data_IF_021169769547
#
_entry.id   IF_021169769547
#
_cell.length_a   1.000
_cell.length_b   1.000
_cell.length_c   1.000
_cell.angle_alpha   90.00
_cell.angle_beta   90.00
_cell.angle_gamma   90.00
#
_symmetry.space_group_name_H-M   'P 1'
#
loop_
_entity.id
_entity.type
_entity.pdbx_description
1 polymer ?
#
# COMPACT_ATOMS: atom_id res chain seq x y z
N UNK A 1 -66.95 -4.16 10.02
CA UNK A 1 -66.04 -4.68 9.44
C UNK A 1 -64.98 -3.91 9.95
N UNK A 2 -63.50 -4.58 10.42
CA UNK A 2 -62.94 -4.20 10.80
C UNK A 2 -61.05 -4.42 10.23
N UNK A 3 -60.79 -3.35 8.78
CA UNK A 3 -59.79 -3.51 8.68
C UNK A 3 -58.61 -3.43 9.41
N UNK A 4 -57.61 -4.69 10.02
CA UNK A 4 -56.61 -4.83 10.44
C UNK A 4 -55.42 -4.11 9.62
N UNK A 5 -55.02 -3.29 9.90
CA UNK A 5 -53.57 -3.03 9.16
C UNK A 5 -52.26 -4.20 9.47
N UNK A 6 -51.58 -4.84 8.78
CA UNK A 6 -50.35 -5.44 9.05
C UNK A 6 -49.44 -4.43 8.74
N UNK A 7 -48.83 -4.40 9.73
CA UNK A 7 -47.52 -3.29 9.34
C UNK A 7 -46.28 -4.75 9.52
N UNK A 8 -45.39 -4.75 8.29
CA UNK A 8 -44.64 -5.47 8.04
C UNK A 8 -42.89 -4.74 8.31
N UNK A 9 -42.76 -5.20 9.67
CA UNK A 9 -41.22 -4.37 9.87
C UNK A 9 -39.93 -5.15 9.33
N UNK A 10 -39.32 -4.59 8.24
CA UNK A 10 -38.48 -4.64 7.28
C UNK A 10 -37.49 -4.71 8.09
N UNK A 11 -36.70 -5.64 8.75
CA UNK A 11 -35.42 -5.54 9.71
C UNK A 11 -34.29 -5.86 8.74
N UNK A 12 -33.74 -4.45 7.97
CA UNK A 12 -32.76 -4.48 7.46
C UNK A 12 -31.73 -4.99 8.51
N UNK A 13 -31.19 -6.22 8.07
CA UNK A 13 -29.75 -6.88 8.58
C UNK A 13 -28.56 -6.29 7.41
N UNK A 14 -28.26 -5.24 8.79
CA UNK A 14 -26.83 -4.59 8.42
C UNK A 14 -25.96 -5.64 7.87
N UNK A 15 -25.45 -6.17 7.53
CA UNK A 15 -24.05 -7.23 7.01
C UNK A 15 -22.90 -6.00 7.31
N UNK A 16 -22.65 -6.15 8.69
CA UNK A 16 -21.29 -5.71 8.62
C UNK A 16 -20.22 -7.13 7.90
N UNK A 17 -19.49 -6.32 7.03
CA UNK A 17 -18.42 -6.77 6.39
C UNK A 17 -17.44 -6.92 7.40
N UNK A 18 -16.64 -7.96 7.64
CA UNK A 18 -15.61 -8.35 8.53
C UNK A 18 -14.11 -6.91 7.81
N UNK A 19 -13.46 -5.86 8.35
CA UNK A 19 -12.85 -5.08 8.81
C UNK A 19 -11.89 -6.18 8.91
N UNK A 20 -10.81 -6.14 7.62
CA UNK A 20 -9.36 -6.79 8.31
C UNK A 20 -8.68 -5.31 8.23
N UNK A 21 -7.96 -5.57 9.22
CA UNK A 21 -6.81 -5.08 10.11
C UNK A 21 -5.89 -4.75 8.86
N UNK A 22 -5.51 -3.14 8.66
CA UNK A 22 -3.95 -3.18 8.25
C UNK A 22 -3.38 -3.43 8.74
N UNK A 23 -2.26 -4.30 7.75
CA UNK A 23 -0.99 -4.74 8.21
C UNK A 23 0.68 -4.03 7.35
N UNK A 24 1.31 -3.29 7.96
CA UNK A 24 2.65 -2.90 7.47
C UNK A 24 3.76 -3.62 8.02
N UNK A 25 4.72 -3.64 6.84
CA UNK A 25 5.97 -4.54 7.69
C UNK A 25 7.19 -3.30 7.49
N UNK A 26 8.04 -3.09 8.86
CA UNK A 26 9.00 -2.16 8.94
C UNK A 26 10.04 -3.25 8.98
N UNK A 27 10.54 -2.72 7.59
CA UNK A 27 12.38 -3.45 6.82
C UNK A 27 13.56 -2.62 8.14
N UNK A 28 14.13 -3.14 8.90
CA UNK A 28 15.34 -2.79 9.54
C UNK A 28 16.85 -3.07 9.81
N UNK A 29 17.97 -2.71 9.66
CA UNK A 29 18.80 -3.55 10.05
C UNK A 29 19.05 -5.12 10.92
N UNK A 30 17.75 -5.00 12.00
CA UNK A 30 17.72 -5.70 12.86
C UNK A 30 16.60 -7.18 12.73
N UNK A 31 15.65 -7.10 11.63
CA UNK A 31 15.04 -7.45 10.49
C UNK A 31 13.85 -6.87 10.90
N UNK A 32 12.89 -7.80 10.32
CA UNK A 32 11.31 -6.79 10.11
C UNK A 32 10.53 -6.64 11.49
N UNK A 33 9.80 -5.70 10.96
CA UNK A 33 8.86 -5.88 11.78
C UNK A 33 7.19 -5.84 12.00
N UNK A 34 6.23 -6.62 11.67
CA UNK A 34 5.25 -6.54 11.74
C UNK A 34 4.40 -5.96 12.61
N UNK A 35 3.48 -4.75 12.15
CA UNK A 35 2.12 -3.66 13.05
C UNK A 35 1.13 -3.99 12.66
N UNK A 36 0.27 -4.62 12.94
CA UNK A 36 -1.00 -4.59 13.07
C UNK A 36 -1.92 -3.31 13.08
N UNK A 37 -2.45 -2.80 12.07
CA UNK A 37 -3.19 -1.10 12.81
C UNK A 37 -4.58 -1.10 12.99
N UNK A 38 -4.79 -0.43 14.15
CA UNK A 38 -6.16 0.12 14.56
C UNK A 38 -7.16 0.83 13.66
N UNK A 39 -7.87 0.04 12.67
CA UNK A 39 -8.81 0.85 11.50
C UNK A 39 -10.32 1.38 11.73
N UNK A 40 -10.67 0.49 12.93
CA UNK A 40 -11.77 1.31 13.26
C UNK A 40 -11.34 2.18 14.82
N UNK A 41 -10.12 2.24 15.28
CA UNK A 41 -10.36 2.62 16.53
C UNK A 41 -9.50 4.01 16.76
N UNK A 42 -8.73 4.01 15.60
CA UNK A 42 -8.31 5.25 15.25
C UNK A 42 -7.98 5.41 13.76
N UNK A 43 -8.96 5.44 13.05
CA UNK A 43 -9.14 5.76 11.27
C UNK A 43 -8.52 7.30 11.21
N UNK A 44 -8.26 8.12 11.55
CA UNK A 44 -7.56 9.02 10.66
C UNK A 44 -6.62 9.32 11.30
N UNK A 45 -5.62 8.59 12.29
CA UNK A 45 -4.31 8.74 12.34
C UNK A 45 -4.04 6.92 11.41
N UNK A 46 -4.51 6.18 11.45
CA UNK A 46 -4.12 5.04 10.57
C UNK A 46 -3.88 5.70 9.02
N UNK A 47 -5.22 6.23 8.04
CA UNK A 47 -5.04 7.06 7.21
C UNK A 47 -4.19 8.00 7.09
N UNK A 48 -3.91 8.66 7.74
CA UNK A 48 -2.62 9.58 8.03
C UNK A 48 -1.42 8.80 7.85
N UNK A 49 -0.88 8.25 8.66
CA UNK A 49 0.35 7.04 8.74
C UNK A 49 0.53 6.46 7.43
N UNK A 50 -0.55 5.90 6.94
CA UNK A 50 -0.45 5.47 5.86
C UNK A 50 -0.53 6.05 4.35
N UNK A 51 -0.81 7.39 4.66
CA UNK A 51 -0.88 8.25 3.65
C UNK A 51 1.10 8.47 3.63
N UNK A 52 1.51 8.67 4.64
CA UNK A 52 2.88 8.84 4.54
C UNK A 52 3.83 7.62 4.39
N UNK A 53 3.12 6.31 4.20
CA UNK A 53 3.82 4.83 3.62
C UNK A 53 3.70 4.48 2.28
N UNK A 54 2.38 5.13 1.63
CA UNK A 54 2.08 4.99 -0.11
C UNK A 54 2.51 5.88 -0.42
N UNK A 55 2.93 7.46 -0.46
CA UNK A 55 3.49 8.40 -0.39
C UNK A 55 5.09 7.98 -0.60
N UNK A 56 6.00 6.86 0.03
CA UNK A 56 7.40 6.67 0.34
C UNK A 56 7.79 7.90 1.42
N UNK A 57 7.01 8.42 1.93
CA UNK A 57 8.17 9.16 2.43
C UNK A 57 9.11 8.37 4.27
N UNK A 58 8.61 7.21 4.17
CA UNK A 58 9.24 6.58 5.35
C UNK A 58 10.04 5.81 4.18
N UNK A 59 10.64 5.70 3.18
CA UNK A 59 11.96 4.89 2.83
C UNK A 59 12.91 5.83 2.90
N UNK A 60 14.23 4.56 3.27
CA UNK A 60 15.42 5.24 3.58
C UNK A 60 15.16 6.12 4.97
N UNK A 61 13.82 5.98 5.60
CA UNK A 61 14.22 7.06 6.87
C UNK A 61 14.87 6.30 8.17
N UNK A 62 14.94 6.84 9.35
CA UNK A 62 15.56 6.39 10.09
C UNK A 62 15.30 6.42 12.15
N UNK A 63 15.56 5.21 12.66
CA UNK A 63 14.56 5.85 14.37
C UNK A 63 16.13 6.73 14.35
N UNK A 64 15.59 8.12 14.89
CA UNK A 64 16.07 9.33 15.22
C UNK A 64 15.68 9.31 16.76
N UNK A 65 15.50 8.63 17.55
CA UNK A 65 15.33 8.89 19.07
C UNK A 65 15.25 7.47 19.43
N UNK A 66 15.76 7.28 21.11
CA UNK A 66 15.92 5.92 21.36
C UNK A 66 15.65 6.01 23.01
N UNK A 67 14.81 6.02 23.40
CA UNK A 67 14.78 6.20 25.29
C UNK A 67 14.20 4.77 25.84
N UNK A 68 15.63 3.88 26.07
CA UNK A 68 15.21 2.60 27.10
C UNK A 68 14.61 2.84 28.29
N UNK A 69 13.63 1.82 27.65
CA UNK A 69 12.61 1.23 28.86
C UNK A 69 11.45 2.61 28.83
N UNK A 70 11.21 3.38 28.00
CA UNK A 70 10.26 4.20 27.36
C UNK A 70 9.81 3.71 26.00
N UNK A 71 10.15 4.72 25.02
CA UNK A 71 9.47 4.54 23.40
C UNK A 71 11.62 4.49 22.66
N UNK A 72 10.90 4.00 21.34
CA UNK A 72 11.82 4.21 20.34
C UNK A 72 10.96 4.70 19.01
N UNK A 73 11.39 5.97 18.73
CA UNK A 73 10.51 7.06 17.43
C UNK A 73 11.13 7.16 16.33
N UNK A 74 10.41 6.79 15.61
CA UNK A 74 10.93 7.63 13.89
C UNK A 74 10.19 8.64 13.38
N UNK A 75 10.29 8.09 11.91
CA UNK A 75 9.50 9.11 11.54
C UNK A 75 9.19 10.55 11.14
N UNK A 76 10.28 10.80 11.36
CA UNK A 76 11.24 12.68 11.49
C UNK A 76 12.07 13.12 10.29
N UNK A 77 12.94 12.02 9.59
CA UNK A 77 13.88 12.29 9.34
C UNK A 77 14.26 11.11 8.42
N UNK A 78 15.09 11.29 7.55
CA UNK A 78 15.95 10.55 6.29
C UNK A 78 17.19 10.92 6.42
N UNK A 79 17.84 10.21 5.73
CA UNK A 79 19.50 10.83 5.92
C UNK A 79 19.66 10.71 4.26
N UNK A 80 20.07 11.82 3.53
CA UNK A 80 20.48 11.73 2.03
C UNK A 80 21.70 12.93 2.14
N UNK A 81 23.00 12.64 1.42
CA UNK A 81 24.30 12.63 1.25
C UNK A 81 24.58 13.28 2.43
N UNK A 82 24.34 12.78 3.78
CA UNK A 82 25.43 13.36 4.66
C UNK A 82 25.05 14.10 5.76
N UNK A 83 23.58 14.32 5.41
CA UNK A 83 22.48 15.22 6.30
C UNK A 83 21.38 14.58 6.77
N UNK A 84 21.04 14.67 7.87
CA UNK A 84 19.83 14.89 8.42
C UNK A 84 18.60 15.43 7.65
N UNK A 85 17.70 15.35 6.45
CA UNK A 85 16.54 16.04 6.18
C UNK A 85 14.99 15.79 7.06
N UNK A 86 14.64 16.52 7.45
CA UNK A 86 13.02 16.47 7.82
C UNK A 86 12.00 15.72 6.94
N UNK A 87 10.91 14.61 7.21
CA UNK A 87 10.25 14.45 6.22
C UNK A 87 8.96 15.87 5.97
N UNK A 88 8.92 15.44 4.75
CA UNK A 88 7.87 16.90 4.83
C UNK A 88 6.31 16.78 5.67
N UNK A 89 5.53 17.33 6.32
CA UNK A 89 4.59 17.19 6.66
C UNK A 89 2.96 17.49 5.94
N UNK A 90 2.27 16.60 6.29
CA UNK A 90 1.30 16.94 5.84
C UNK A 90 0.55 17.63 6.93
N UNK A 91 -0.92 18.28 6.87
CA UNK A 91 -1.76 18.83 8.05
C UNK A 91 -1.96 17.81 8.84
N UNK A 92 -1.61 18.42 9.70
CA UNK A 92 -2.02 17.50 11.86
C UNK A 92 -3.35 16.96 11.43
N UNK A 93 -3.34 15.38 12.38
CA UNK A 93 -4.65 14.93 12.06
C UNK A 93 -4.83 15.37 13.60
N UNK A 94 -6.62 15.06 13.52
CA UNK A 94 -7.11 14.90 15.08
C UNK A 94 -6.45 13.81 15.76
N UNK A 95 -6.48 14.07 17.69
CA UNK A 95 -6.41 12.85 18.14
C UNK A 95 -7.16 11.97 18.50
N UNK A 96 -6.89 10.50 18.69
CA UNK A 96 -8.27 9.91 18.66
C UNK A 96 -8.06 8.84 20.18
N UNK A 97 -7.53 9.54 21.21
CA UNK A 97 -7.09 8.85 22.33
C UNK A 97 -8.14 7.54 22.83
N UNK A 98 -7.75 6.51 22.88
CA UNK A 98 -8.46 5.26 23.15
C UNK A 98 -8.35 4.22 23.83
N UNK A 99 -7.26 3.87 22.75
CA UNK A 99 -6.59 2.46 23.15
C UNK A 99 -5.07 3.28 24.97
N UNK A 100 -4.82 2.13 24.96
CA UNK A 100 -3.62 2.27 26.09
C UNK A 100 -2.39 2.62 25.38
N UNK A 101 -1.13 2.98 26.20
CA UNK A 101 0.07 3.31 25.54
C UNK A 101 0.85 1.82 26.51
N UNK A 102 0.36 0.94 25.86
CA UNK A 102 1.10 -0.26 26.22
C UNK A 102 2.60 -0.96 25.56
N UNK A 103 3.36 -1.54 26.13
CA UNK A 103 4.48 -2.44 25.85
C UNK A 103 3.93 -2.83 24.24
N UNK A 104 4.76 -2.31 23.27
CA UNK A 104 4.39 -3.84 22.14
C UNK A 104 3.18 -2.59 20.91
N UNK A 105 2.68 -1.30 21.48
CA UNK A 105 2.05 -0.74 20.52
C UNK A 105 2.63 0.63 20.05
N UNK A 106 2.03 1.16 18.66
CA UNK A 106 3.11 2.11 18.17
C UNK A 106 2.01 3.33 18.31
N UNK A 107 2.44 4.27 18.66
CA UNK A 107 0.98 5.77 19.34
C UNK A 107 2.01 6.92 18.71
N UNK A 108 1.03 7.89 18.11
CA UNK A 108 1.58 9.58 17.46
C UNK A 108 2.63 10.31 18.45
N UNK A 109 3.62 10.66 17.72
CA UNK A 109 4.25 11.93 18.42
C UNK A 109 3.36 12.92 18.39
N UNK A 110 3.71 13.97 18.94
CA UNK A 110 2.63 15.11 19.21
C UNK A 110 3.40 16.89 19.77
N UNK A 111 3.36 17.61 19.35
CA UNK A 111 3.95 18.96 19.86
C UNK A 111 3.59 19.31 21.27
N UNK A 112 4.56 19.20 22.23
CA UNK A 112 4.12 19.30 23.67
C UNK A 112 3.21 20.68 23.49
N UNK A 113 1.86 20.41 24.61
CA UNK A 113 0.56 21.41 24.73
C UNK A 113 -0.22 21.57 23.50
N UNK A 114 -0.15 21.13 22.31
CA UNK A 114 -0.94 20.76 21.02
C UNK A 114 -1.57 19.00 21.08
N UNK A 115 -2.46 19.05 21.39
CA UNK A 115 -2.67 17.44 21.57
C UNK A 115 -3.27 17.08 19.54
N UNK A 116 -3.58 17.99 19.01
CA UNK A 116 -4.40 17.79 17.62
C UNK A 116 -3.00 17.94 16.50
N UNK A 117 -1.60 17.91 17.36
CA UNK A 117 -0.43 18.15 16.51
C UNK A 117 0.59 17.04 15.82
N UNK A 118 0.29 15.96 15.56
CA UNK A 118 0.52 14.80 14.90
C UNK A 118 0.26 14.83 13.61
N UNK A 119 2.04 14.37 12.99
CA UNK A 119 2.09 14.70 11.50
C UNK A 119 2.83 13.06 11.17
N UNK A 120 3.78 13.19 11.24
CA UNK A 120 4.34 11.93 10.31
C UNK A 120 5.34 11.38 11.29
N UNK A 121 5.31 11.75 12.88
CA UNK A 121 6.52 11.06 13.54
C UNK A 121 5.98 9.91 14.80
N UNK A 122 5.92 8.95 14.77
CA UNK A 122 5.32 7.86 15.60
C UNK A 122 6.62 7.49 16.59
N UNK A 123 5.90 6.53 17.28
CA UNK A 123 7.15 6.11 18.74
C UNK A 123 6.19 4.33 19.11
N UNK A 124 6.80 3.64 19.09
CA UNK A 124 6.80 2.41 19.69
C UNK A 124 7.02 2.49 21.01
N UNK A 125 5.99 2.02 22.28
CA UNK A 125 6.18 1.51 23.63
C UNK A 125 7.18 0.46 24.40
N UNK A 126 8.02 0.82 24.34
CA UNK A 126 9.03 -0.32 25.28
C UNK A 126 8.55 -0.89 26.69
N UNK A 127 7.61 -0.40 27.33
CA UNK A 127 6.93 -0.73 28.40
C UNK A 127 5.26 -0.45 28.86
N UNK A 128 4.80 -0.44 29.84
CA UNK A 128 3.56 0.07 30.45
C UNK A 128 3.37 1.59 30.58
N UNK A 129 3.26 2.55 28.93
CA UNK A 129 3.88 3.77 29.51
C UNK A 129 2.07 4.80 29.62
N UNK A 130 1.06 3.98 29.91
CA UNK A 130 -0.08 4.01 30.16
C UNK A 130 -0.52 4.98 31.55
N UNK A 131 0.33 5.53 32.27
CA UNK A 131 -0.19 6.04 33.69
C UNK A 131 0.75 7.48 33.06
N UNK A 132 1.45 7.66 32.41
CA UNK A 132 2.20 8.62 31.58
C UNK A 132 1.64 9.70 29.78
N UNK A 133 1.18 8.46 29.41
CA UNK A 133 1.25 8.98 28.03
C UNK A 133 -0.50 8.43 27.67
N UNK A 134 -1.34 7.91 28.67
CA UNK A 134 -2.97 8.22 28.09
C UNK A 134 -3.04 9.77 28.83
N UNK A 135 -2.67 10.79 29.90
CA UNK A 135 -3.09 11.38 30.51
C UNK A 135 -2.49 13.04 30.04
N UNK A 136 -1.03 12.46 29.29
CA UNK A 136 -0.72 14.15 29.12
C UNK A 136 -0.82 14.24 27.81
N UNK A 137 -1.25 15.77 27.34
CA UNK A 137 -1.25 16.20 25.84
C UNK A 137 -2.93 15.89 25.70
N UNK A 138 -3.91 15.65 26.45
CA UNK A 138 -4.70 15.08 25.46
C UNK A 138 -4.92 13.28 25.45
N UNK A 139 -3.82 12.53 25.76
CA UNK A 139 -3.86 11.11 25.45
C UNK A 139 -2.56 11.04 23.89
N UNK A 140 -2.09 10.56 24.05
CA UNK A 140 -1.43 9.96 22.89
C UNK A 140 -2.06 8.39 22.16
N UNK A 141 -2.56 8.88 20.68
CA UNK A 141 -3.09 7.82 19.71
C UNK A 141 -2.33 6.82 19.87
N UNK A 142 -2.55 5.75 20.45
CA UNK A 142 -2.26 4.25 20.33
C UNK A 142 -3.15 4.02 18.51
N UNK A 143 -2.07 3.49 17.15
CA UNK A 143 -2.94 3.30 16.23
C UNK A 143 -2.70 2.15 15.10
N UNK A 144 -2.05 1.22 16.38
CA UNK A 144 -1.66 -0.39 16.32
C UNK A 144 -0.67 -0.69 17.00
N UNK A 145 -0.50 -1.92 16.73
CA UNK A 145 0.49 -2.77 17.48
C UNK A 145 1.07 -4.16 16.97
N UNK A 146 2.58 -3.83 17.49
CA UNK A 146 3.73 -5.12 17.11
C UNK A 146 3.09 -6.60 17.20
N UNK A 147 3.39 -7.08 15.83
CA UNK A 147 2.89 -8.74 16.22
C UNK A 147 4.07 -9.69 15.76
N UNK A 148 3.79 -10.66 16.41
CA UNK A 148 4.99 -12.06 16.14
C UNK A 148 5.94 -11.57 16.76
N UNK A 149 7.38 -11.66 16.34
CA UNK A 149 8.57 -11.26 17.24
C UNK A 149 8.87 -10.30 16.97
N UNK A 150 8.14 -9.07 16.12
CA UNK A 150 9.15 -7.90 16.02
C UNK A 150 9.05 -6.80 17.26
N UNK A 151 9.05 -7.38 18.28
CA UNK A 151 9.42 -7.17 19.63
C UNK A 151 10.92 -7.30 19.90
N UNK A 152 11.30 -8.27 19.57
CA UNK A 152 12.71 -8.65 19.43
C UNK A 152 13.47 -8.04 18.83
N UNK A 153 13.00 -7.34 17.79
CA UNK A 153 14.09 -6.41 16.87
C UNK A 153 13.93 -4.92 17.36
N UNK A 154 12.54 -4.65 18.22
CA UNK A 154 12.67 -3.30 18.89
C UNK A 154 13.32 -3.10 19.94
N UNK A 155 13.70 -4.65 20.62
CA UNK A 155 14.42 -4.04 21.76
C UNK A 155 15.56 -4.03 21.62
N UNK A 156 16.21 -4.86 20.16
CA UNK A 156 17.17 -4.88 19.90
C UNK A 156 17.76 -3.30 19.68
N UNK A 157 17.06 -2.80 18.91
CA UNK A 157 17.17 -1.31 18.64
C UNK A 157 17.34 -0.63 20.20
N UNK A 158 16.57 -0.87 21.05
CA UNK A 158 16.48 0.05 22.35
C UNK A 158 17.74 -0.31 22.87
N UNK A 159 18.76 -1.55 22.70
CA UNK A 159 19.27 -2.03 22.93
C UNK A 159 20.88 -1.13 22.86
N UNK A 160 20.95 -0.70 21.83
CA UNK A 160 21.57 0.36 21.29
C UNK A 160 22.14 1.73 22.00
N UNK A 161 23.67 1.93 21.93
CA UNK A 161 24.39 2.91 22.40
C UNK A 161 23.78 4.16 22.45
N UNK A 162 22.89 5.22 22.57
CA UNK A 162 22.28 5.91 22.56
C UNK A 162 23.81 7.27 22.48
N UNK A 163 23.25 8.28 21.36
CA UNK A 163 24.67 8.89 21.22
C UNK A 163 24.01 10.31 21.30
N UNK A 164 24.53 11.96 21.83
CA UNK A 164 24.04 13.00 21.76
C UNK A 164 24.20 13.39 20.79
N UNK A 165 23.24 13.79 19.38
CA UNK A 165 23.53 14.04 18.63
C UNK A 165 23.49 15.67 18.35
N UNK A 166 23.13 16.67 19.65
CA UNK A 166 22.32 17.71 19.78
C UNK A 166 20.67 17.94 19.15
N UNK A 167 20.28 18.92 19.52
CA UNK A 167 19.03 18.74 19.12
C UNK A 167 17.95 18.21 19.31
N UNK A 168 17.15 18.09 18.44
CA UNK A 168 16.06 16.58 18.33
C UNK A 168 17.08 15.09 18.54
N UNK A 169 18.12 15.26 17.75
CA UNK A 169 18.95 13.75 17.99
C UNK A 169 20.27 13.61 19.32
N UNK A 170 19.27 14.41 20.65
CA UNK A 170 20.13 14.14 22.28
C UNK A 170 19.87 12.73 22.18
N UNK A 171 18.97 12.09 21.51
CA UNK A 171 18.62 10.14 22.23
C UNK A 171 18.97 9.36 21.25
N UNK A 172 19.82 9.68 19.88
CA UNK A 172 20.35 8.61 19.01
C UNK A 172 20.80 7.67 18.93
N UNK A 173 19.91 6.65 18.68
CA UNK A 173 21.15 5.22 18.01
C UNK A 173 21.77 5.27 17.31
N UNK A 174 22.64 4.27 18.05
CA UNK A 174 23.87 4.46 16.83
C UNK A 174 24.37 2.79 16.51
N UNK A 175 24.57 2.32 15.35
CA UNK A 175 25.31 1.18 15.04
C UNK A 175 26.61 1.33 15.00
N UNK A 176 27.73 0.68 15.60
CA UNK A 176 28.70 -0.01 15.74
C UNK A 176 29.64 1.50 15.58
N UNK A 177 28.85 2.58 16.19
CA UNK A 177 29.93 3.84 16.08
C UNK A 177 30.58 4.45 17.52
N UNK A 178 31.91 4.58 16.66
CA UNK A 178 33.35 4.57 18.34
C UNK A 178 33.10 6.16 18.26
N UNK A 179 32.41 7.03 18.80
CA UNK A 179 32.25 8.00 19.17
C UNK A 179 33.36 9.06 18.69
N UNK A 180 33.43 9.10 17.41
CA UNK A 180 34.58 9.69 16.85
C UNK A 180 34.19 9.87 15.24
N UNK A 181 34.30 11.10 14.71
CA UNK A 181 33.97 11.39 13.23
C UNK A 181 32.71 11.38 13.19
N UNK A 182 32.12 11.32 11.85
CA UNK A 182 30.85 12.00 10.88
C UNK A 182 30.06 10.70 11.46
N UNK A 183 28.70 10.53 11.65
CA UNK A 183 27.65 9.92 11.37
C UNK A 183 27.65 9.47 9.88
N UNK A 184 27.50 8.42 9.58
CA UNK A 184 27.48 7.99 8.76
C UNK A 184 25.61 7.28 8.40
N UNK A 185 25.17 6.39 6.93
CA UNK A 185 24.23 5.93 7.27
C UNK A 185 24.05 4.72 7.43
N UNK A 186 25.32 4.08 7.37
CA UNK A 186 25.92 2.63 7.79
C UNK A 186 25.91 2.28 9.54
N UNK A 187 25.67 3.74 10.15
CA UNK A 187 25.46 3.79 11.83
C UNK A 187 24.00 4.20 12.34
N UNK A 188 23.46 4.66 11.42
CA UNK A 188 22.05 4.78 11.41
C UNK A 188 21.39 3.52 11.52
N UNK A 189 20.12 3.44 12.40
CA UNK A 189 18.75 2.42 12.13
C UNK A 189 17.93 2.93 11.07
N UNK A 190 18.29 2.26 9.69
CA UNK A 190 17.56 2.92 8.59
C UNK A 190 16.12 1.72 8.46
N UNK A 191 14.97 2.58 8.26
CA UNK A 191 13.55 1.60 7.94
C UNK A 191 13.23 2.44 6.73
N UNK A 192 12.62 1.16 6.35
CA UNK A 192 11.95 1.33 5.36
C UNK A 192 10.23 0.67 6.06
N UNK A 193 8.99 1.43 5.63
CA UNK A 193 7.51 0.65 5.59
C UNK A 193 6.66 0.79 4.68
N UNK A 194 6.53 -0.62 4.48
CA UNK A 194 5.56 -0.80 3.35
C UNK A 194 4.34 -1.45 4.22
N UNK A 195 3.40 -1.38 2.68
CA UNK A 195 1.39 -2.06 3.73
C UNK A 195 2.01 -3.41 3.14
N UNK A 196 1.63 -4.53 3.92
CA UNK A 196 1.46 -5.89 3.88
C UNK A 196 -0.07 -5.97 3.08
N UNK A 197 0.01 -6.24 1.90
CA UNK A 197 -1.55 -6.70 0.93
C UNK A 197 -1.51 -7.98 0.90
N UNK A 198 -2.57 -8.93 2.08
CA UNK A 198 -2.12 -10.31 2.09
C UNK A 198 -3.72 -10.84 0.96
N UNK A 199 -3.90 -9.85 -0.11
CA UNK A 199 -4.96 -10.31 -0.80
C UNK A 199 -4.13 -11.15 -1.71
N UNK A 200 -5.09 -12.24 -2.08
CA UNK A 200 -4.30 -12.96 -3.65
C UNK A 200 -4.98 -13.46 -4.28
N UNK A 201 -4.56 -13.31 -5.52
CA UNK A 201 -5.02 -13.31 -6.79
C UNK A 201 -5.34 -14.42 -7.21
N UNK A 202 -7.00 -13.97 -7.48
CA UNK A 202 -8.05 -15.27 -7.38
C UNK A 202 -9.38 -15.53 -8.72
N UNK A 203 -9.39 -16.74 -9.07
CA UNK A 203 -10.39 -16.79 -10.34
C UNK A 203 -11.43 -15.66 -10.40
N UNK A 204 -11.93 -15.52 -8.74
CA UNK A 204 -13.27 -13.96 -8.88
C UNK A 204 -12.66 -12.76 -9.66
N UNK A 205 -11.63 -12.07 -9.85
CA UNK A 205 -10.78 -11.44 -10.33
C UNK A 205 -11.02 -11.33 -12.10
N UNK A 206 -11.51 -12.60 -12.27
CA UNK A 206 -11.94 -12.51 -13.69
C UNK A 206 -13.27 -11.85 -14.06
N UNK A 207 -12.77 -10.76 -14.64
CA UNK A 207 -13.55 -9.67 -15.38
C UNK A 207 -13.50 -8.58 -16.37
N UNK A 208 -14.07 -7.25 -16.56
CA UNK A 208 -13.49 -6.18 -17.04
C UNK A 208 -13.59 -5.21 -16.21
N UNK A 209 -12.48 -5.02 -16.85
CA UNK A 209 -11.65 -3.47 -15.53
C UNK A 209 -11.66 -2.31 -16.46
N UNK A 210 -11.29 -1.19 -15.53
CA UNK A 210 -11.10 0.40 -16.38
C UNK A 210 -10.51 1.27 -15.77
N UNK A 211 -10.45 1.98 -16.33
CA UNK A 211 -9.43 3.31 -15.44
C UNK A 211 -10.83 4.88 -15.74
N UNK A 212 -11.30 5.13 -14.42
CA UNK A 212 -12.53 5.63 -14.74
C UNK A 212 -12.35 7.31 -15.41
N UNK A 213 -11.08 8.01 -15.69
CA UNK A 213 -10.78 8.97 -16.24
C UNK A 213 -10.39 8.28 -17.83
N UNK A 214 -10.12 7.45 -18.23
CA UNK A 214 -9.86 6.99 -19.54
C UNK A 214 -11.14 6.27 -20.55
N UNK A 215 -11.95 6.77 -20.70
CA UNK A 215 -13.29 6.27 -21.28
C UNK A 215 -12.95 5.47 -22.60
N UNK A 216 -13.72 4.81 -22.84
CA UNK A 216 -13.39 3.46 -24.34
C UNK A 216 -11.92 2.87 -24.02
N UNK A 217 -11.11 2.56 -23.08
CA UNK A 217 -10.60 1.99 -22.89
C UNK A 217 -10.28 0.73 -21.30
N UNK A 218 -9.95 -0.29 -21.45
CA UNK A 218 -10.03 -1.02 -20.41
C UNK A 218 -9.18 -2.50 -20.82
N UNK A 219 -9.54 -3.61 -19.55
CA UNK A 219 -8.57 -4.46 -19.53
C UNK A 219 -9.73 -6.02 -19.35
N UNK A 220 -10.03 -6.73 -19.82
CA UNK A 220 -10.06 -7.93 -19.41
C UNK A 220 -9.23 -8.99 -19.17
N UNK A 221 -9.19 -9.09 -18.02
CA UNK A 221 -8.07 -9.97 -17.02
C UNK A 221 -9.18 -11.55 -16.75
N UNK A 222 -8.05 -12.10 -16.87
CA UNK A 222 -8.37 -13.92 -17.21
C UNK A 222 -6.79 -14.48 -16.08
N UNK A 223 -7.96 -14.72 -15.26
CA UNK A 223 -6.85 -15.85 -13.70
C UNK A 223 -6.93 -17.27 -14.15
N UNK A 224 -5.96 -18.00 -14.47
CA UNK A 224 -5.14 -19.28 -15.00
C UNK A 224 -5.23 -19.67 -13.31
N UNK A 225 -5.84 -20.61 -12.21
CA UNK A 225 -5.51 -21.41 -11.33
C UNK A 225 -4.95 -21.96 -11.20
N UNK A 226 -4.74 -22.90 -12.26
CA UNK A 226 -4.14 -24.15 -12.33
C UNK A 226 -2.45 -24.54 -12.88
N UNK A 227 -2.56 -23.21 -13.50
CA UNK A 227 -1.27 -22.58 -14.13
C UNK A 227 -0.76 -21.84 -13.49
N UNK A 228 -1.10 -20.73 -12.17
CA UNK A 228 -0.77 -19.79 -11.58
C UNK A 228 -0.11 -18.64 -12.21
N UNK A 229 -1.15 -17.96 -13.90
CA UNK A 229 -0.66 -17.10 -14.90
C UNK A 229 -1.68 -16.51 -14.68
N UNK A 230 -1.21 -15.27 -15.31
CA UNK A 230 -3.13 -14.40 -15.82
C UNK A 230 -2.89 -14.16 -17.07
N UNK A 231 -3.79 -13.65 -17.92
CA UNK A 231 -4.10 -13.18 -19.30
C UNK A 231 -4.33 -12.16 -18.92
N UNK A 232 -4.12 -10.66 -20.22
CA UNK A 232 -4.94 -9.57 -20.12
C UNK A 232 -4.88 -9.23 -21.81
N UNK A 233 -5.88 -8.71 -22.08
CA UNK A 233 -6.17 -8.14 -23.44
C UNK A 233 -6.32 -6.63 -23.16
N UNK A 234 -5.75 -5.68 -23.29
CA UNK A 234 -5.73 -4.44 -23.17
C UNK A 234 -6.06 -3.78 -24.15
N UNK A 235 -7.80 -3.19 -24.53
CA UNK A 235 -8.14 -2.30 -25.25
C UNK A 235 -7.99 -0.20 -25.27
N UNK A 236 -7.22 -0.22 -26.22
CA UNK A 236 -6.57 1.58 -25.99
C UNK A 236 -6.61 2.27 -27.26
N UNK A 237 -6.54 3.39 -27.04
CA UNK A 237 -5.69 3.98 -28.21
C UNK A 237 -4.82 4.23 -28.93
N UNK A 238 -4.16 4.25 -30.29
CA UNK A 238 -2.49 4.62 -30.38
C UNK A 238 -2.23 6.02 -29.94
N UNK A 239 -1.01 5.98 -29.20
CA UNK A 239 0.10 7.34 -28.79
C UNK A 239 -0.33 8.55 -29.52
N UNK A 240 -0.64 8.14 -30.67
CA UNK A 240 -0.90 9.46 -31.49
C UNK A 240 -2.21 9.30 -32.42
N UNK A 241 -3.05 10.43 -32.35
CA UNK A 241 -4.62 10.15 -33.55
C UNK A 241 -3.95 10.04 -34.59
N UNK A 242 -4.14 8.77 -35.61
CA UNK A 242 -3.82 9.10 -36.78
C UNK A 242 -5.10 10.23 -37.95
N UNK A 243 -4.52 10.58 -38.87
CA UNK A 243 -5.02 11.28 -39.80
C UNK A 243 -6.19 11.13 -39.75
N UNK A 244 -7.32 12.01 -40.28
CA UNK A 244 -8.67 12.12 -40.17
C UNK A 244 -9.04 11.54 -41.78
N UNK A 245 -8.14 11.17 -43.03
CA UNK A 245 -7.89 10.69 -44.43
C UNK A 245 -7.44 9.16 -43.92
N UNK A 246 -6.60 8.45 -42.54
CA UNK A 246 -7.00 7.35 -42.86
C UNK A 246 -8.41 6.62 -42.33
N UNK A 247 -8.53 5.40 -43.29
CA UNK A 247 -9.93 5.18 -43.08
C UNK A 247 -9.87 3.58 -42.95
N UNK A 248 -10.59 3.10 -41.89
CA UNK A 248 -10.45 1.91 -41.16
C UNK A 248 -12.01 1.57 -41.63
N UNK A 249 -12.25 0.41 -41.91
CA UNK A 249 -13.17 -0.51 -42.64
C UNK A 249 -14.17 -0.98 -40.95
N UNK A 250 -13.38 -0.97 -39.79
CA UNK A 250 -13.78 -1.70 -39.15
C UNK A 250 -13.70 -0.35 -37.31
N UNK A 251 -14.29 -0.44 -36.87
CA UNK A 251 -13.73 0.72 -35.55
C UNK A 251 -13.00 1.66 -36.38
N UNK A 252 -12.45 2.50 -35.37
CA UNK A 252 -11.54 4.00 -35.91
C UNK A 252 -10.12 3.77 -35.74
N UNK A 253 -9.30 4.07 -36.95
CA UNK A 253 -8.61 3.80 -37.11
C UNK A 253 -7.06 4.01 -36.15
N UNK A 254 -7.31 4.84 -35.24
CA UNK A 254 -6.60 4.60 -33.92
C UNK A 254 -6.78 3.95 -33.02
N UNK A 255 -8.33 2.65 -32.88
CA UNK A 255 -8.02 1.88 -31.62
C UNK A 255 -6.97 0.69 -32.14
N UNK A 256 -6.00 0.83 -31.01
CA UNK A 256 -5.21 -0.58 -30.82
C UNK A 256 -5.54 -1.81 -29.38
N UNK A 257 -5.22 -2.91 -29.25
CA UNK A 257 -5.18 -3.88 -28.59
C UNK A 257 -4.20 -4.85 -28.06
N UNK A 258 -3.74 -4.63 -26.97
CA UNK A 258 -2.71 -5.45 -26.86
C UNK A 258 -3.00 -6.70 -25.70
N UNK A 259 -1.82 -7.93 -26.22
CA UNK A 259 -2.23 -8.80 -24.87
C UNK A 259 -0.81 -8.97 -23.58
N UNK A 260 -1.48 -9.51 -22.74
CA UNK A 260 -0.25 -9.54 -21.45
C UNK A 260 -0.31 -10.83 -21.11
N UNK A 261 0.82 -11.41 -20.95
CA UNK A 261 0.59 -13.15 -20.31
C UNK A 261 2.09 -13.03 -19.08
N UNK A 262 2.08 -13.88 -17.78
CA UNK A 262 2.64 -13.99 -17.27
C UNK A 262 2.28 -14.64 -15.96
N UNK A 263 3.36 -14.77 -14.97
CA UNK A 263 2.95 -15.67 -13.42
C UNK A 263 2.79 -14.87 -12.64
N UNK A 264 1.71 -15.40 -11.20
CA UNK A 264 1.45 -14.32 -10.79
C UNK A 264 1.68 -15.28 -9.27
N UNK A 265 2.03 -14.00 -7.83
CA UNK A 265 1.95 -14.72 -6.61
C UNK A 265 1.28 -13.63 -5.74
N UNK A 266 1.01 -13.87 -4.62
CA UNK A 266 -0.03 -13.23 -3.87
C UNK A 266 -0.50 -12.06 -4.43
N UNK A 267 -0.78 -11.27 -4.28
CA UNK A 267 -1.34 -10.24 -4.99
C UNK A 267 -0.69 -9.27 -6.21
N UNK A 268 0.03 -9.90 -6.63
CA UNK A 268 1.09 -9.62 -7.37
C UNK A 268 1.63 -10.53 -9.25
N UNK A 269 1.21 -9.75 -10.12
CA UNK A 269 1.93 -10.52 -11.48
C UNK A 269 2.85 -9.45 -12.26
N UNK A 270 3.49 -10.16 -12.59
CA UNK A 270 4.50 -9.69 -13.49
C UNK A 270 4.52 -10.48 -15.11
N UNK A 271 3.93 -9.41 -15.91
CA UNK A 271 3.57 -10.17 -17.30
C UNK A 271 4.04 -9.39 -18.34
N UNK A 272 4.55 -10.18 -19.34
CA UNK A 272 4.75 -9.50 -21.18
C UNK A 272 4.16 -9.35 -21.50
N UNK A 273 4.43 -7.78 -22.48
CA UNK A 273 3.23 -7.55 -22.82
C UNK A 273 3.43 -8.19 -24.97
N UNK A 274 2.46 -8.48 -25.51
CA UNK A 274 2.50 -8.65 -26.61
C UNK A 274 1.91 -7.60 -27.65
N UNK A 275 2.42 -7.42 -28.75
CA UNK A 275 1.81 -7.18 -30.27
C UNK A 275 1.76 -7.48 -30.88
N UNK A 276 0.44 -7.72 -31.75
CA UNK A 276 0.36 -8.68 -32.63
C UNK A 276 -0.31 -7.56 -34.17
N UNK A 277 0.30 -8.01 -35.34
CA UNK A 277 0.32 -7.33 -36.03
C UNK A 277 -0.26 -8.17 -37.83
N UNK A 278 -0.63 -7.24 -38.82
CA UNK A 278 -0.52 -7.85 -40.07
C UNK A 278 -1.63 -8.99 -40.41
N UNK A 279 -2.51 -9.16 -39.30
CA UNK A 279 -4.12 -9.79 -39.73
C UNK A 279 -4.72 -9.29 -40.45
N UNK A 280 -5.90 -10.10 -41.06
CA UNK A 280 -6.95 -9.74 -41.80
C UNK A 280 -7.76 -9.90 -40.98
N UNK A 281 -9.22 -10.01 -41.07
CA UNK A 281 -10.54 -10.29 -40.58
C UNK A 281 -10.69 -11.36 -40.90
N UNK A 282 -11.15 -12.66 -40.37
CA UNK A 282 -11.36 -14.08 -40.83
C UNK A 282 -10.66 -14.21 -41.81
N UNK A 283 -9.07 -14.41 -41.56
CA UNK A 283 -8.50 -14.51 -43.11
C UNK A 283 -7.40 -15.23 -42.41
N UNK A 284 -6.97 -16.70 -42.77
CA UNK A 284 -5.45 -17.51 -42.48
C UNK A 284 -4.43 -16.91 -43.10
N UNK A 285 -4.30 -15.98 -44.15
CA UNK A 285 -3.57 -15.40 -44.63
C UNK A 285 -3.37 -13.96 -45.05
N UNK A 286 -2.66 -13.14 -44.73
CA UNK A 286 -1.00 -13.26 -44.05
C UNK A 286 -1.13 -13.50 -42.63
N UNK A 287 -0.38 -14.48 -42.40
CA UNK A 287 0.02 -15.03 -40.93
C UNK A 287 0.07 -13.64 -40.34
N UNK A 288 -0.35 -13.63 -38.73
CA UNK A 288 0.01 -12.28 -37.84
C UNK A 288 1.50 -12.73 -37.57
N UNK A 289 1.94 -11.66 -37.00
CA UNK A 289 3.14 -11.44 -36.03
C UNK A 289 2.91 -11.24 -34.89
N UNK A 290 3.52 -11.54 -33.82
CA UNK A 290 2.80 -11.26 -32.49
C UNK A 290 5.05 -11.07 -32.56
N UNK A 291 4.88 -9.96 -31.47
CA UNK A 291 6.17 -9.52 -30.95
C UNK A 291 6.16 -9.27 -29.45
N UNK A 292 7.27 -9.62 -28.48
CA UNK A 292 7.18 -8.92 -27.44
C UNK A 292 7.24 -7.33 -27.26
N UNK A 293 6.90 -6.81 -26.78
CA UNK A 293 7.02 -4.76 -26.83
C UNK A 293 7.16 -4.92 -24.97
N UNK A 294 7.65 -5.26 -24.40
CA UNK A 294 7.64 -4.66 -22.36
C UNK A 294 6.77 -5.22 -21.70
N UNK A 295 6.33 -4.68 -20.41
CA UNK A 295 6.03 -5.37 -19.33
C UNK A 295 4.56 -4.73 -18.80
N UNK A 296 3.89 -5.43 -18.23
CA UNK A 296 3.07 -5.08 -16.56
C UNK A 296 3.22 -5.24 -15.61
N UNK A 297 3.42 -4.62 -14.63
CA UNK A 297 3.18 -4.96 -13.34
C UNK A 297 1.46 -5.02 -12.97
N UNK A 298 0.95 -5.49 -12.55
CA UNK A 298 -0.39 -6.38 -12.08
C UNK A 298 -0.35 -6.69 -10.56
N UNK A 299 -0.97 -5.26 -10.14
CA UNK A 299 -1.54 -5.26 -8.43
C UNK A 299 -2.69 -4.73 -7.67
N UNK A 300 -3.26 -6.48 -7.30
CA UNK A 300 -4.52 -5.76 -6.64
C UNK A 300 -4.50 -5.35 -5.02
N UNK A 301 -5.57 -4.38 -4.96
CA UNK A 301 -5.26 -3.74 -3.52
C UNK A 301 -6.63 -4.89 -2.62
N UNK A 302 -7.32 -5.20 -3.37
CA UNK A 302 -9.01 -6.38 -3.20
C UNK A 302 -9.50 -6.47 -3.98
N UNK A 303 -11.09 -7.12 -3.78
CA UNK A 303 -11.71 -7.83 -5.55
C UNK A 303 -12.44 -6.65 -6.16
N UNK A 304 -11.85 -5.34 -5.91
CA UNK A 304 -12.70 -3.70 -6.84
C UNK A 304 -11.77 -3.24 -7.45
N UNK A 305 -10.50 -2.86 -6.96
CA UNK A 305 -9.60 -2.14 -7.07
C UNK A 305 -7.87 -3.45 -7.56
N UNK A 306 -7.69 -2.64 -7.75
CA UNK A 306 -5.79 -2.17 -8.35
C UNK A 306 -5.14 -1.30 -9.37
N UNK A 307 -3.64 -1.64 -9.92
CA UNK A 307 -3.29 -0.74 -10.34
C UNK A 307 -2.25 -2.04 -11.87
N UNK A 308 -1.85 -1.41 -12.40
CA UNK A 308 -1.41 -1.35 -13.65
C UNK A 308 -0.43 -0.38 -13.82
N UNK A 309 1.10 -1.03 -13.63
CA UNK A 309 2.34 -0.55 -13.68
C UNK A 309 2.64 -1.00 -15.20
N UNK A 310 2.91 -0.14 -16.21
CA UNK A 310 3.43 -0.53 -17.46
C UNK A 310 4.23 0.50 -18.56
N UNK A 311 5.28 -0.56 -18.60
CA UNK A 311 6.60 -0.10 -19.66
C UNK A 311 6.63 -1.17 -20.97
N UNK A 312 6.53 0.24 -22.38
CA UNK A 312 6.13 0.03 -23.68
C UNK A 312 7.14 0.26 -24.38
N UNK A 313 8.49 0.40 -24.51
CA UNK A 313 9.78 0.67 -25.22
C UNK A 313 9.57 1.24 -26.58
N UNK A 314 8.73 0.26 -27.00
CA UNK A 314 8.62 0.64 -28.93
C UNK A 314 8.55 1.61 -28.84
N UNK A 315 6.98 2.77 -27.72
CA UNK A 315 6.78 3.78 -28.02
C UNK A 315 6.63 4.91 -26.94
N UNK A 316 8.15 4.31 -26.34
CA UNK A 316 8.74 5.25 -25.47
C UNK A 316 7.73 5.63 -24.17
N UNK A 317 6.98 4.30 -23.69
CA UNK A 317 5.60 5.10 -22.77
C UNK A 317 5.59 4.14 -21.39
N UNK A 318 5.67 4.89 -20.36
CA UNK A 318 5.72 4.20 -18.93
C UNK A 318 4.61 4.90 -18.15
N UNK A 319 4.42 3.99 -17.55
CA UNK A 319 3.05 4.90 -16.55
C UNK A 319 2.30 4.19 -15.40
N UNK A 320 0.96 4.41 -14.81
CA UNK A 320 0.75 3.55 -13.89
C UNK A 320 -0.84 3.90 -13.87
N UNK A 321 -1.77 2.91 -14.01
CA UNK A 321 -3.05 3.17 -14.09
C UNK A 321 -3.76 2.08 -13.06
N UNK A 322 -4.50 3.15 -12.23
CA UNK A 322 -5.15 2.59 -11.50
C UNK A 322 -6.58 2.13 -12.24
N UNK A 323 -7.04 1.09 -12.05
CA UNK A 323 -8.24 0.07 -12.29
C UNK A 323 -8.90 -0.44 -11.05
N UNK A 324 -10.28 -0.22 -11.86
CA UNK A 324 -11.68 -0.80 -11.01
C UNK A 324 -12.58 -1.95 -12.12
N UNK A 325 -13.43 -2.46 -11.33
CA UNK A 325 -14.14 -3.28 -11.81
C UNK A 325 -15.43 -2.38 -12.65
N UNK A 326 -15.80 -2.57 -14.14
CA UNK A 326 -16.78 -1.90 -14.17
C UNK A 326 -18.31 -2.32 -13.70
N UNK A 327 -17.82 -3.98 -13.39
CA UNK A 327 -19.51 -4.52 -12.15
C UNK A 327 -19.48 -4.81 -11.10
N UNK A 328 -20.06 -4.77 -10.61
CA UNK A 328 -19.75 -5.62 -8.91
C UNK A 328 -19.84 -6.96 -9.16
N UNK A 329 -20.34 -7.57 -9.95
CA UNK A 329 -20.86 -9.02 -10.72
C UNK A 329 -20.41 -10.01 -9.59
N UNK A 330 -18.86 -9.98 -10.01
CA UNK A 330 -17.92 -10.58 -9.34
C UNK A 330 -17.11 -10.45 -8.37
N UNK A 331 -17.83 -9.50 -7.29
CA UNK A 331 -16.92 -9.18 -5.83
C UNK A 331 -17.36 -10.45 -5.28
N UNK A 332 -18.37 -10.85 -4.63
CA UNK A 332 -18.48 -11.79 -3.72
C UNK A 332 -18.33 -13.14 -4.01
N UNK A 333 -17.75 -13.55 -5.69
CA UNK A 333 -17.35 -14.13 -6.19
C UNK A 333 -15.47 -14.51 -5.30
N UNK A 334 -14.82 -13.59 -5.88
CA UNK A 334 -13.31 -13.09 -5.29
C UNK A 334 -13.53 -13.21 -3.99
N UNK A 335 -14.46 -12.35 -3.12
CA UNK A 335 -14.18 -12.90 -1.54
C UNK A 335 -14.12 -13.87 -0.69
N UNK A 336 -15.42 -14.70 -1.43
CA UNK A 336 -15.39 -16.09 -1.23
C UNK A 336 -14.51 -17.02 -1.69
N UNK A 337 -13.40 -16.97 -2.26
CA UNK A 337 -12.01 -17.29 -3.28
C UNK A 337 -10.93 -16.97 -1.84
N UNK A 338 -10.59 -15.85 -1.33
CA UNK A 338 -10.11 -15.08 -0.59
C UNK A 338 -10.18 -15.74 0.99
N UNK A 339 -10.99 -15.83 1.54
CA UNK A 339 -11.84 -16.69 2.57
C UNK A 339 -11.36 -17.86 2.91
N UNK A 340 -11.19 -18.59 1.32
CA UNK A 340 -10.55 -20.06 1.29
C UNK A 340 -8.90 -20.22 1.65
N UNK A 341 -8.69 -19.27 1.23
CA UNK A 341 -6.82 -18.90 1.18
C UNK A 341 -6.34 -19.45 2.71
N UNK A 342 -7.40 -19.13 3.77
CA UNK A 342 -7.05 -17.89 5.01
C UNK A 342 -6.86 -19.65 5.73
N UNK A 343 -7.74 -20.31 5.59
CA UNK A 343 -8.21 -21.85 6.24
C UNK A 343 -7.17 -22.88 5.95
#
# INVERSE_FOLDING_TARGET
>A
MSLTRFICLLTIALLSSPAFATNVIMQTPFGAVEIELFDEEAPETVANFLTYVNDGDYVNSFIHRSVPGFVVQGGGFTFVDGAYVSIPTDPPVINEPGISNLRGTIAMAKLGGDPNSATSQWFFNLADNSANLDNTNGGFTVFGQVTGNGMDVIDQIAALQVWNGGGTFSELPLIDYSGSGPVTEDHLVMIDIEEVNDFLINPGLNDAWYYAVTDGQGFLIIVYPLREEIFIAWFTYDTVRPDDSVTAMLGEPGHRWLTAQGPYAGNKAVLDIFVTEGGIFDAGTPVPVTTPDGTIILEFSDCTAGTITYDIPSVDRQGVIPIQRITPDNVALCEAFGAQATE
#
